data_IF_183608137336
#
_entry.id   IF_183608137336
#
_cell.length_a   1.000
_cell.length_b   1.000
_cell.length_c   1.000
_cell.angle_alpha   90.00
_cell.angle_beta   90.00
_cell.angle_gamma   90.00
#
_symmetry.space_group_name_H-M   'P 1'
#
loop_
_entity.id
_entity.type
_entity.pdbx_description
1 polymer ?
#
# COMPACT_ATOMS: atom_id res chain seq x y z
N UNK A 1 -5.92 17.85 11.67
CA UNK A 1 -5.83 17.08 10.52
C UNK A 1 -4.66 15.75 10.85
N UNK A 2 -5.62 14.76 11.44
CA UNK A 2 -4.50 13.97 12.33
C UNK A 2 -4.07 12.83 11.15
N UNK A 3 -2.88 13.04 10.89
CA UNK A 3 -2.33 11.66 9.87
C UNK A 3 -2.42 10.27 10.65
N UNK A 4 -2.54 9.51 9.92
CA UNK A 4 -2.43 8.05 10.77
C UNK A 4 -1.36 7.56 10.86
N UNK A 5 -1.45 6.88 12.03
CA UNK A 5 0.31 5.97 11.77
C UNK A 5 -0.59 4.94 12.73
N UNK A 6 -0.52 3.65 12.24
CA UNK A 6 -0.17 2.22 13.08
C UNK A 6 1.03 1.56 13.06
N UNK A 7 0.80 0.59 13.89
CA UNK A 7 1.60 -0.46 14.52
C UNK A 7 0.84 -1.88 13.69
N UNK A 8 1.96 -2.74 14.03
CA UNK A 8 1.08 -4.09 13.58
C UNK A 8 2.30 -4.93 14.31
N UNK A 9 1.74 -5.58 15.49
CA UNK A 9 3.02 -7.06 16.12
C UNK A 9 1.95 -8.02 15.73
N UNK A 10 0.90 -8.52 15.68
CA UNK A 10 0.21 -9.82 15.37
C UNK A 10 -0.65 -9.76 14.14
N UNK A 11 -1.39 -10.81 14.10
CA UNK A 11 -2.65 -10.30 12.51
C UNK A 11 -3.38 -10.12 13.11
N UNK A 12 -4.19 -9.55 14.20
CA UNK A 12 -5.20 -8.87 14.69
C UNK A 12 -5.10 -7.40 13.99
N UNK A 13 -4.02 -6.96 14.32
CA UNK A 13 -2.97 -5.72 13.75
C UNK A 13 -3.23 -5.70 12.63
N UNK A 14 -2.58 -6.23 11.85
CA UNK A 14 -1.84 -6.54 10.69
C UNK A 14 -3.31 -6.45 9.58
N UNK A 15 -4.73 -6.96 10.16
CA UNK A 15 -6.17 -7.05 9.79
C UNK A 15 -6.31 -5.35 9.49
N UNK A 16 -6.17 -4.68 10.50
CA UNK A 16 -6.83 -3.38 10.78
C UNK A 16 -5.95 -2.41 9.68
N UNK A 17 -4.54 -2.54 9.96
CA UNK A 17 -3.54 -2.17 8.18
C UNK A 17 -4.22 -2.60 6.89
N UNK A 18 -4.82 -3.45 7.06
CA UNK A 18 -5.52 -4.06 5.43
C UNK A 18 -6.79 -3.28 5.38
N UNK A 19 -7.76 -2.90 6.26
CA UNK A 19 -8.27 -2.65 6.15
C UNK A 19 -8.39 -1.21 5.78
N UNK A 20 -6.97 -0.12 6.01
CA UNK A 20 -6.90 0.87 6.01
C UNK A 20 -6.32 1.29 4.30
N UNK A 21 -5.87 0.54 4.44
CA UNK A 21 -4.78 0.08 2.60
C UNK A 21 -6.07 -0.60 1.40
N UNK A 22 -7.28 -0.72 1.79
CA UNK A 22 -7.78 -1.77 1.07
C UNK A 22 -8.30 -0.62 -0.17
N UNK A 23 -8.36 -1.03 -1.47
CA UNK A 23 -8.43 -0.22 -2.49
C UNK A 23 -6.80 1.10 -3.21
N UNK A 24 -6.23 0.83 -1.78
CA UNK A 24 -5.12 2.19 -1.85
C UNK A 24 -4.17 1.58 -4.07
N UNK A 25 -3.88 2.93 -3.78
CA UNK A 25 -2.88 2.58 -5.78
C UNK A 25 -1.80 2.89 -5.16
N UNK A 26 -0.86 2.19 -5.80
CA UNK A 26 0.64 2.32 -5.70
C UNK A 26 1.00 1.44 -7.33
N UNK A 27 2.11 2.23 -7.66
CA UNK A 27 2.90 1.61 -9.16
C UNK A 27 4.08 0.14 -8.04
N UNK A 28 4.58 -0.81 -9.26
CA UNK A 28 5.73 -1.46 -8.93
C UNK A 28 6.99 -0.60 -8.12
N UNK A 29 7.08 0.66 -8.98
CA UNK A 29 8.60 1.42 -8.28
C UNK A 29 8.29 1.90 -6.67
N UNK A 30 7.13 1.75 -6.18
CA UNK A 30 6.99 2.06 -5.15
C UNK A 30 7.22 1.19 -3.98
N UNK A 31 7.42 0.17 -4.23
CA UNK A 31 7.81 -1.41 -3.83
C UNK A 31 9.33 -1.61 -3.91
N UNK A 32 10.23 -1.98 -2.98
CA UNK A 32 10.99 -2.15 -2.67
C UNK A 32 11.57 -3.43 -1.70
N UNK A 33 12.21 -4.27 -1.62
CA UNK A 33 12.84 -4.91 -0.57
C UNK A 33 14.03 -4.46 -0.51
N UNK A 34 14.73 -4.26 0.59
CA UNK A 34 15.70 -4.10 1.15
C UNK A 34 16.31 -5.19 2.17
N UNK A 35 16.97 -6.12 1.37
CA UNK A 35 17.39 -7.30 2.19
C UNK A 35 18.05 -7.37 2.87
N UNK A 36 19.14 -6.50 2.77
CA UNK A 36 20.34 -6.31 3.85
C UNK A 36 19.71 -6.26 4.90
N UNK A 37 18.99 -5.17 5.44
CA UNK A 37 17.85 -4.78 6.47
C UNK A 37 16.66 -5.71 6.72
N UNK A 38 16.22 -6.70 6.44
CA UNK A 38 15.13 -7.57 6.40
C UNK A 38 13.76 -7.11 6.31
N UNK A 39 14.07 -5.76 5.00
CA UNK A 39 13.20 -4.60 5.30
C UNK A 39 12.11 -4.84 4.18
N UNK A 40 10.56 -4.68 3.85
CA UNK A 40 10.51 -4.13 2.56
C UNK A 40 9.54 -2.92 2.67
N UNK A 41 9.47 -2.57 2.28
CA UNK A 41 8.39 -1.12 2.17
C UNK A 41 7.65 -0.67 0.78
N UNK A 42 6.53 -0.03 1.64
CA UNK A 42 6.28 0.26 -0.09
C UNK A 42 5.06 1.92 0.18
N UNK A 43 5.04 2.61 -0.87
CA UNK A 43 4.74 3.54 -0.64
C UNK A 43 2.74 3.50 -1.14
N UNK A 44 2.07 4.33 -0.75
CA UNK A 44 0.70 4.41 -1.45
C UNK A 44 -0.41 4.89 -1.58
N UNK A 45 -1.27 5.27 -2.11
CA UNK A 45 -2.62 6.21 -2.01
C UNK A 45 -3.51 5.67 -1.76
N UNK A 46 -3.54 5.67 -0.15
CA UNK A 46 -4.65 5.07 0.23
C UNK A 46 -6.02 5.86 0.39
N UNK A 47 -7.10 5.04 -0.41
CA UNK A 47 -7.97 6.36 0.40
C UNK A 47 -8.81 6.57 1.57
N UNK A 48 -8.88 7.77 1.82
CA UNK A 48 -9.66 8.12 3.50
C UNK A 48 -10.74 7.50 3.98
N UNK A 49 -10.72 6.15 4.50
CA UNK A 49 -12.24 5.65 5.11
C UNK A 49 -12.66 6.60 6.26
N UNK A 50 -11.54 7.20 6.73
CA UNK A 50 -11.98 7.48 8.42
C UNK A 50 -12.45 8.91 8.38
N UNK A 51 -12.67 9.45 6.96
CA UNK A 51 -13.40 10.37 6.44
C UNK A 51 -14.64 10.76 7.07
N UNK A 52 -15.54 11.74 7.87
CA UNK A 52 -16.79 12.20 8.03
C UNK A 52 -17.53 11.94 7.13
N UNK A 53 -18.93 11.58 7.34
CA UNK A 53 -20.10 11.63 6.54
C UNK A 53 -20.53 12.92 5.90
N UNK A 54 -20.50 12.85 4.49
CA UNK A 54 -20.51 14.02 4.09
C UNK A 54 -19.28 14.93 3.25
N UNK A 55 -18.03 14.54 4.02
CA UNK A 55 -16.64 14.83 3.37
C UNK A 55 -16.62 14.84 2.20
N UNK A 56 -15.84 15.15 1.57
CA UNK A 56 -15.45 15.30 -0.06
C UNK A 56 -14.10 13.85 -0.14
N UNK A 57 -14.42 13.06 -0.84
CA UNK A 57 -13.61 11.77 -0.94
C UNK A 57 -11.91 12.52 -0.90
N UNK A 58 -10.74 11.36 -0.49
CA UNK A 58 -9.55 12.02 -0.60
C UNK A 58 -8.86 10.81 -0.34
N UNK A 59 -7.41 10.99 -1.07
CA UNK A 59 -6.68 10.15 -0.81
C UNK A 59 -5.30 10.69 -0.41
N UNK A 60 -4.42 9.99 0.66
CA UNK A 60 -3.48 10.50 1.25
C UNK A 60 -2.74 9.16 0.73
N UNK A 61 -1.25 10.06 0.73
CA UNK A 61 -0.09 9.32 0.61
C UNK A 61 0.61 8.38 2.02
N UNK A 62 0.86 7.24 1.92
CA UNK A 62 1.09 6.47 2.53
C UNK A 62 2.53 5.82 2.78
N UNK A 63 3.38 5.55 3.65
CA UNK A 63 4.10 4.79 3.49
C UNK A 63 3.84 3.86 4.46
N UNK A 64 4.73 2.51 3.92
CA UNK A 64 4.52 0.94 5.07
C UNK A 64 5.77 0.83 4.63
N UNK A 65 6.42 -0.50 5.74
CA UNK A 65 7.40 -1.26 5.84
C UNK A 65 6.82 -2.40 7.12
N UNK A 66 7.41 -3.89 6.92
CA UNK A 66 7.65 -4.74 7.14
C UNK A 66 9.04 -5.41 7.49
N UNK A 67 9.16 -5.03 8.63
CA UNK A 67 10.60 -6.04 9.29
C UNK A 67 10.37 -7.27 9.18
N UNK A 68 11.50 -7.39 9.91
CA UNK A 68 11.83 -8.95 9.96
C UNK A 68 11.33 -9.70 8.39
N UNK A 69 11.96 -9.28 7.74
CA UNK A 69 11.29 -10.32 5.92
C UNK A 69 12.41 -11.54 5.50
N UNK A 70 12.17 -12.37 5.73
CA UNK A 70 13.44 -13.16 5.09
C UNK A 70 13.26 -13.32 3.80
N UNK A 71 12.51 -13.38 2.86
CA UNK A 71 12.03 -13.64 1.60
C UNK A 71 11.09 -12.84 1.30
N UNK A 72 10.81 -12.58 -0.39
CA UNK A 72 9.74 -11.72 -1.48
C UNK A 72 9.93 -12.56 -2.18
N UNK A 73 8.57 -12.83 -2.49
CA UNK A 73 8.04 -13.67 -3.70
C UNK A 73 7.00 -12.76 -4.42
N UNK A 74 7.02 -12.68 -5.53
CA UNK A 74 6.05 -12.09 -6.78
C UNK A 74 5.67 -12.96 -7.75
N UNK A 75 4.41 -12.51 -7.81
CA UNK A 75 3.72 -13.47 -9.29
C UNK A 75 3.12 -11.70 -9.75
N UNK A 76 2.82 -11.33 -11.20
CA UNK A 76 2.24 -10.40 -11.94
C UNK A 76 3.35 -9.17 -11.49
N UNK A 77 3.98 -9.04 -10.71
CA UNK A 77 4.74 -7.84 -10.22
C UNK A 77 6.40 -8.49 -10.23
N UNK A 78 7.01 -6.74 -10.32
CA UNK A 78 8.49 -7.29 -10.34
C UNK A 78 8.58 -5.99 -9.43
N UNK A 79 8.77 -6.18 -8.03
CA UNK A 79 8.71 -4.54 -7.07
C UNK A 79 9.82 -3.73 -7.83
N UNK A 80 10.29 -2.57 -7.28
CA UNK A 80 11.11 -1.80 -7.35
C UNK A 80 11.05 -1.17 -9.01
N UNK A 81 10.55 -1.86 -10.15
CA UNK A 81 10.42 -1.90 -11.53
C UNK A 81 9.80 -0.56 -11.95
N UNK A 82 10.45 0.15 -13.11
CA UNK A 82 9.45 1.47 -13.60
C UNK A 82 8.58 0.61 -14.46
N UNK A 83 7.12 1.13 -13.89
CA UNK A 83 5.73 0.71 -14.86
C UNK A 83 4.42 1.80 -14.46
N UNK A 84 4.26 1.83 -15.57
CA UNK A 84 2.97 3.28 -15.42
C UNK A 84 1.78 2.66 -14.83
N UNK A 85 1.89 1.37 -15.23
CA UNK A 85 0.41 0.48 -14.75
C UNK A 85 0.35 0.59 -13.48
N UNK A 86 -0.73 1.07 -13.10
CA UNK A 86 -1.32 1.44 -11.58
C UNK A 86 -1.55 0.04 -11.04
N UNK A 87 -1.33 -0.30 -9.41
CA UNK A 87 -1.52 -1.47 -8.59
C UNK A 87 -2.67 -0.78 -8.00
N UNK A 88 -3.68 -1.90 -8.08
CA UNK A 88 -4.88 -1.77 -6.61
C UNK A 88 -4.34 -2.87 -5.70
N UNK A 89 -4.19 -2.63 -4.23
CA UNK A 89 -3.94 -3.12 -3.11
C UNK A 89 -5.49 -3.93 -2.59
N UNK A 90 -5.77 -5.09 -3.05
CA UNK A 90 -7.17 -4.97 -2.31
C UNK A 90 -7.20 -5.50 -0.76
N UNK A 91 -5.83 -6.81 -0.56
CA UNK A 91 -5.87 -7.00 0.83
C UNK A 91 -4.83 -7.54 1.43
N UNK A 92 -3.97 -7.58 2.72
CA UNK A 92 -3.24 -8.07 3.02
C UNK A 92 -3.02 -9.25 4.04
N UNK A 93 -2.98 -10.22 3.95
CA UNK A 93 -3.26 -10.87 4.40
C UNK A 93 -2.29 -12.13 5.05
N UNK A 94 -2.79 -12.92 5.99
CA UNK A 94 -1.76 -13.49 7.33
C UNK A 94 -1.73 -15.03 7.70
N UNK A 95 -0.81 -15.58 7.12
CA UNK A 95 -1.20 -17.33 7.37
C UNK A 95 0.00 -17.74 8.21
N UNK A 96 0.30 -17.95 9.81
CA UNK A 96 0.82 -18.68 10.29
C UNK A 96 1.42 -19.93 9.66
N UNK A 97 2.98 -19.97 9.86
CA UNK A 97 3.75 -21.32 9.41
C UNK A 97 4.07 -21.81 10.65
N UNK A 98 5.43 -21.65 11.36
CA UNK A 98 5.79 -22.20 12.57
C UNK A 98 5.24 -20.79 13.36
N UNK A 99 4.35 -20.16 14.94
CA UNK A 99 4.48 -18.86 15.36
C UNK A 99 5.61 -18.48 15.96
N UNK A 100 5.99 -17.64 16.12
CA UNK A 100 5.60 -16.21 15.49
C UNK A 100 5.59 -16.01 14.08
N UNK A 101 6.47 -16.90 13.11
CA UNK A 101 6.77 -17.24 11.82
C UNK A 101 5.13 -17.22 10.96
N UNK A 102 5.13 -16.55 9.88
CA UNK A 102 4.17 -16.87 8.73
C UNK A 102 4.03 -16.12 7.49
N UNK A 103 3.57 -16.41 6.91
CA UNK A 103 3.29 -15.61 5.19
C UNK A 103 2.67 -14.48 5.32
N UNK A 104 2.39 -13.02 4.92
CA UNK A 104 2.07 -12.45 4.67
C UNK A 104 1.74 -12.13 3.04
N UNK A 105 0.74 -11.64 2.29
CA UNK A 105 0.52 -11.87 1.11
C UNK A 105 -0.32 -10.76 0.82
N UNK A 106 0.66 -9.67 0.22
CA UNK A 106 -0.18 -8.64 -0.44
C UNK A 106 -1.02 -8.68 -1.78
N UNK A 107 -2.19 -8.93 -1.40
CA UNK A 107 -3.39 -9.29 -2.94
C UNK A 107 -3.85 -8.34 -3.87
N UNK A 108 -3.43 -8.35 -5.19
CA UNK A 108 -3.74 -6.90 -5.90
C UNK A 108 -4.85 -7.57 -7.31
N UNK A 109 -5.63 -6.23 -7.53
CA UNK A 109 -6.08 -6.53 -8.35
C UNK A 109 -5.62 -7.15 -9.56
N UNK A 110 -5.89 -8.08 -10.43
CA UNK A 110 -5.63 -9.10 -11.68
C UNK A 110 -5.24 -10.00 -11.09
N UNK A 111 -4.81 -10.42 -10.10
CA UNK A 111 -4.41 -11.44 -9.93
C UNK A 111 -2.87 -11.68 -9.20
N UNK A 112 -2.46 -10.27 -9.58
CA UNK A 112 -0.51 -9.74 -9.04
C UNK A 112 -1.00 -9.83 -7.59
N UNK A 113 0.56 -10.49 -7.40
CA UNK A 113 0.52 -10.77 -5.62
C UNK A 113 1.68 -10.65 -5.07
N UNK A 114 2.11 -10.25 -4.03
CA UNK A 114 3.60 -10.58 -3.30
C UNK A 114 3.08 -10.91 -2.18
N UNK A 115 4.22 -12.37 -1.84
CA UNK A 115 4.58 -12.79 -0.41
C UNK A 115 5.47 -12.56 0.16
N UNK A 116 5.59 -12.37 1.60
CA UNK A 116 6.58 -12.04 2.15
C UNK A 116 6.48 -13.04 2.96
N UNK A 117 8.08 -13.74 3.23
CA UNK A 117 8.09 -14.63 4.42
C UNK A 117 8.76 -13.63 5.60
N UNK A 118 7.80 -13.94 6.89
CA UNK A 118 8.10 -12.99 8.16
C UNK A 118 8.66 -14.06 9.08
N UNK A 119 9.66 -13.65 9.81
CA UNK A 119 9.70 -14.04 10.90
C UNK A 119 9.16 -14.31 12.55
N UNK A 120 8.43 -12.91 12.20
CA UNK A 120 7.15 -12.63 12.65
C UNK A 120 6.78 -10.99 12.28
N UNK A 121 5.41 -10.77 12.73
CA UNK A 121 4.59 -9.65 12.10
C UNK A 121 5.38 -8.73 13.08
N UNK A 122 6.04 -7.63 11.88
CA UNK A 122 6.14 -6.32 13.08
C UNK A 122 6.07 -5.40 11.63
N UNK A 123 5.03 -4.96 11.55
CA UNK A 123 4.65 -3.62 10.58
C UNK A 123 4.33 -2.32 11.28
N UNK A 124 4.85 -1.11 10.57
CA UNK A 124 4.53 0.47 10.63
C UNK A 124 3.79 0.70 9.26
N UNK A 125 2.85 1.28 9.53
CA UNK A 125 2.05 2.40 8.65
C UNK A 125 2.20 3.54 8.83
N UNK A 126 2.68 4.57 8.16
CA UNK A 126 2.08 6.51 8.36
C UNK A 126 1.61 7.11 7.04
N UNK A 127 0.77 8.11 7.59
CA UNK A 127 0.62 9.09 6.73
C UNK A 127 1.87 9.76 6.34
N UNK A 128 2.43 10.41 4.95
CA UNK A 128 3.57 11.09 4.23
C UNK A 128 3.03 12.63 4.34
N UNK A 129 1.72 12.67 4.82
CA UNK A 129 1.55 14.34 4.57
C UNK A 129 0.64 14.87 3.60
N UNK A 130 0.84 14.17 2.06
CA UNK A 130 0.32 14.85 1.15
C UNK A 130 -1.21 14.05 1.22
N UNK A 131 -2.09 14.63 0.85
CA UNK A 131 -3.70 14.61 0.99
C UNK A 131 -4.47 15.45 -0.22
N UNK A 132 -5.00 14.57 -0.58
CA UNK A 132 -5.77 15.54 -2.04
C UNK A 132 -7.63 14.88 -2.27
N UNK A 133 -8.02 15.56 -2.56
CA UNK A 133 -9.71 15.02 -3.02
C UNK A 133 -10.05 14.29 -4.44
N UNK A 134 -10.52 13.62 -4.48
CA UNK A 134 -10.85 12.49 -5.38
C UNK A 134 -12.25 12.91 -5.75
N UNK A 135 -12.60 12.15 -7.53
CA UNK A 135 -13.92 11.72 -7.42
C UNK A 135 -14.64 10.51 -6.68
N UNK A 136 -15.55 10.36 -6.04
CA UNK A 136 -15.91 9.63 -5.83
C UNK A 136 -15.37 8.69 -4.36
N UNK A 137 -16.03 7.48 -3.64
CA UNK A 137 -15.28 6.39 -3.38
C UNK A 137 -15.33 5.37 -4.34
N UNK A 138 -13.76 4.64 -3.84
CA UNK A 138 -14.06 3.26 -4.57
C UNK A 138 -15.08 2.29 -4.61
N UNK A 139 -15.19 1.92 -5.85
CA UNK A 139 -16.38 0.65 -6.54
C UNK A 139 -15.44 0.17 -7.78
N UNK A 140 -16.39 -0.55 -8.16
CA UNK A 140 -15.37 -1.16 -9.96
C UNK A 140 -15.58 -0.16 -10.47
N UNK A 141 -16.70 1.15 -11.19
CA UNK A 141 -16.58 2.20 -11.97
C UNK A 141 -16.11 3.25 -11.32
N UNK A 142 -15.45 3.49 -10.24
CA UNK A 142 -15.40 4.83 -9.45
C UNK A 142 -13.46 4.80 -9.25
N UNK A 143 -12.96 3.18 -8.98
CA UNK A 143 -11.74 3.09 -8.72
C UNK A 143 -10.98 2.64 -10.53
N UNK A 144 -11.97 2.65 -11.22
CA UNK A 144 -11.17 3.32 -12.58
C UNK A 144 -11.35 4.56 -13.12
N UNK A 145 -11.86 4.90 -12.39
CA UNK A 145 -11.97 6.86 -12.77
C UNK A 145 -10.88 6.95 -12.08
N UNK A 146 -10.42 6.82 -10.71
CA UNK A 146 -9.61 7.01 -9.57
C UNK A 146 -8.16 7.14 -9.89
N UNK A 147 -8.04 5.84 -11.16
CA UNK A 147 -6.80 5.21 -11.21
C UNK A 147 -6.23 6.25 -12.38
N UNK A 148 -7.28 6.87 -13.05
CA UNK A 148 -6.76 7.98 -14.17
C UNK A 148 -6.44 9.00 -13.85
N UNK A 149 -7.42 9.48 -13.19
CA UNK A 149 -6.88 10.61 -12.21
C UNK A 149 -5.63 10.61 -11.62
N UNK A 150 -5.58 9.76 -10.48
CA UNK A 150 -4.23 9.72 -9.81
C UNK A 150 -2.83 9.24 -10.71
N UNK A 151 -3.39 8.70 -11.54
CA UNK A 151 -1.92 8.50 -12.53
C UNK A 151 -1.20 9.69 -13.09
N UNK A 152 -2.87 10.44 -13.49
CA UNK A 152 -2.35 11.58 -14.06
C UNK A 152 -1.43 13.09 -12.84
N UNK A 153 -2.12 12.88 -11.78
CA UNK A 153 -1.45 13.80 -10.65
C UNK A 153 -0.30 13.35 -10.19
N UNK A 154 0.01 11.89 -9.92
CA UNK A 154 0.83 11.41 -9.95
C UNK A 154 2.54 11.78 -11.19
N UNK A 155 2.13 11.66 -12.27
CA UNK A 155 3.32 12.25 -13.33
C UNK A 155 3.26 13.66 -12.95
N UNK A 156 2.72 14.41 -12.61
CA UNK A 156 2.83 16.32 -12.49
C UNK A 156 3.39 16.12 -11.34
N UNK A 157 2.93 15.15 -9.81
CA UNK A 157 3.66 15.27 -8.76
C UNK A 157 5.56 14.96 -9.09
N UNK A 158 5.70 13.83 -10.06
CA UNK A 158 6.71 13.41 -10.03
C UNK A 158 7.64 14.53 -10.85
N UNK A 159 7.31 15.03 -11.98
CA UNK A 159 7.52 16.27 -12.59
C UNK A 159 8.46 17.17 -11.94
N UNK A 160 7.40 17.98 -10.67
CA UNK A 160 7.81 19.07 -9.67
C UNK A 160 9.00 18.05 -8.84
N UNK A 161 9.14 17.10 -8.78
CA UNK A 161 10.28 16.40 -8.01
C UNK A 161 11.57 16.49 -8.06
N UNK A 162 11.39 16.40 -9.72
CA UNK A 162 13.17 16.10 -10.48
C UNK A 162 13.59 17.89 -10.89
N UNK A 163 12.80 18.94 -10.40
CA UNK A 163 13.34 20.13 -11.24
C UNK A 163 13.57 20.67 -9.26
N UNK A 164 13.69 20.03 -7.94
CA UNK A 164 14.28 20.52 -6.67
C UNK A 164 15.19 19.59 -6.47
#
# INVERSE_FOLDING_TARGET
MELLRLAALDAEDLGVISAHLQDAILKASDLAYLGGQHRFVLVARRFDWSAEEGAPPRRRLTGMHFDRVLRVRSRGIRPGTESDSPLELLAITFEPTEAPSGTATLVFAGGAAIQLDLECIEVQLKDLGPVWEVEGRPDHEAVAAGRAAIAGNLSEGNTGKGTA
#
